data_IF_361812474721
#
_entry.id   IF_361812474721
#
_cell.length_a   1.000
_cell.length_b   1.000
_cell.length_c   1.000
_cell.angle_alpha   90.00
_cell.angle_beta   90.00
_cell.angle_gamma   90.00
#
_symmetry.space_group_name_H-M   'P 1'
#
loop_
_entity.id
_entity.type
_entity.pdbx_description
1 polymer ?
#
# COMPACT_ATOMS: atom_id res chain seq x y z
N UNK A 1 6.34 0.72 -10.20
CA UNK A 1 6.09 -0.62 -8.96
C UNK A 1 4.64 -0.91 -9.43
N UNK A 2 4.68 -2.27 -9.36
CA UNK A 2 3.33 -3.12 -9.77
C UNK A 2 3.20 -4.54 -8.70
N UNK A 3 2.89 -4.49 -7.58
CA UNK A 3 2.93 -5.75 -6.83
C UNK A 3 1.58 -6.14 -6.52
N UNK A 4 1.16 -7.58 -6.49
CA UNK A 4 -0.21 -8.43 -5.96
C UNK A 4 -0.19 -9.29 -5.14
N UNK A 5 -0.74 -9.73 -4.20
CA UNK A 5 -0.89 -10.20 -3.38
C UNK A 5 -1.87 -10.56 -2.86
N UNK A 6 -3.34 -11.30 -3.78
CA UNK A 6 -4.84 -11.00 -3.51
C UNK A 6 -5.35 -11.37 -2.05
N UNK A 7 -5.78 -10.22 -1.44
CA UNK A 7 -6.64 -10.05 -0.30
C UNK A 7 -5.62 -9.35 0.95
N UNK A 8 -4.05 -9.07 0.13
CA UNK A 8 -3.54 -8.70 0.93
C UNK A 8 -2.74 -7.47 1.21
N UNK A 9 -2.17 -7.33 -0.40
CA UNK A 9 -1.30 -6.38 -0.67
C UNK A 9 -1.69 -6.12 -2.35
N UNK A 10 -1.95 -4.80 -2.90
CA UNK A 10 -1.91 -4.25 -4.20
C UNK A 10 -1.60 -2.64 -4.04
N UNK A 11 -0.54 -2.63 -4.94
CA UNK A 11 0.66 -1.46 -4.70
C UNK A 11 0.59 -1.28 -6.64
N UNK A 12 0.05 -0.25 -6.87
CA UNK A 12 0.70 0.30 -8.14
C UNK A 12 0.94 2.22 -8.20
N UNK A 13 1.84 1.90 -8.86
CA UNK A 13 2.91 3.21 -9.46
C UNK A 13 2.55 3.79 -10.95
N UNK A 14 2.21 5.11 -10.56
CA UNK A 14 1.20 6.08 -12.08
C UNK A 14 1.76 7.03 -12.04
N UNK A 15 2.44 7.77 -13.13
CA UNK A 15 2.99 8.57 -13.62
C UNK A 15 3.59 9.83 -11.91
N UNK A 16 3.50 10.41 -10.75
CA UNK A 16 3.92 10.77 -9.75
C UNK A 16 3.81 10.29 -8.35
N UNK A 17 3.05 9.30 -8.84
CA UNK A 17 2.21 8.64 -7.23
C UNK A 17 2.51 6.77 -7.19
N UNK A 18 2.98 6.62 -5.97
CA UNK A 18 2.81 5.01 -5.59
C UNK A 18 1.19 4.85 -4.88
N UNK A 19 0.37 4.48 -5.15
CA UNK A 19 -1.03 3.79 -4.37
C UNK A 19 -0.53 2.55 -4.12
N UNK A 20 -0.82 2.24 -2.61
CA UNK A 20 -0.64 1.11 -1.68
C UNK A 20 -2.41 0.58 -1.46
N UNK A 21 -2.63 -0.64 -1.97
CA UNK A 21 -3.79 -0.58 -1.17
C UNK A 21 -3.46 -1.79 0.05
N UNK A 22 -3.89 -1.85 1.09
CA UNK A 22 -3.39 -3.08 2.47
C UNK A 22 -4.37 -3.51 3.27
N UNK A 23 -4.46 -4.44 3.23
CA UNK A 23 -5.06 -5.56 4.28
C UNK A 23 -4.71 -4.94 5.92
N UNK A 24 -5.29 -4.95 7.15
CA UNK A 24 -4.72 -4.45 8.19
C UNK A 24 -3.87 -5.25 8.82
N UNK A 25 -3.92 -6.21 8.07
CA UNK A 25 -3.08 -7.90 9.13
C UNK A 25 -1.83 -7.85 8.42
N UNK A 26 -1.44 -6.67 7.36
CA UNK A 26 -0.12 -6.46 6.69
C UNK A 26 0.95 -5.32 7.64
N UNK A 27 1.90 -6.07 7.92
CA UNK A 27 2.58 -4.66 8.51
C UNK A 27 3.76 -4.62 8.02
N UNK A 28 3.93 -3.20 8.61
CA UNK A 28 5.46 -2.68 7.81
C UNK A 28 6.87 -3.61 7.81
N UNK A 29 6.82 -4.35 8.94
CA UNK A 29 7.89 -5.46 9.22
C UNK A 29 7.88 -6.77 8.59
N UNK A 30 6.73 -7.10 7.46
CA UNK A 30 6.59 -8.20 6.83
C UNK A 30 7.00 -8.07 5.29
N UNK A 31 7.86 -9.08 4.78
CA UNK A 31 7.96 -9.12 3.75
C UNK A 31 8.07 -8.98 2.24
N UNK A 32 6.40 -8.92 2.36
CA UNK A 32 5.79 -9.13 1.50
C UNK A 32 5.45 -7.19 1.61
N UNK A 33 5.70 -6.14 2.30
CA UNK A 33 5.97 -4.92 1.91
C UNK A 33 7.12 -4.20 2.69
N UNK A 34 8.16 -5.18 2.39
CA UNK A 34 9.56 -4.69 2.19
C UNK A 34 9.53 -3.72 1.16
N UNK A 35 9.02 -3.93 0.13
CA UNK A 35 9.64 -3.05 -1.31
C UNK A 35 8.77 -1.64 -0.84
N UNK A 36 7.74 -1.62 -0.33
CA UNK A 36 7.32 -0.11 0.16
C UNK A 36 8.19 0.65 1.30
N UNK A 37 8.73 -0.27 2.02
CA UNK A 37 9.22 -0.13 3.14
C UNK A 37 10.32 0.33 2.65
N UNK A 38 11.18 -0.01 1.88
CA UNK A 38 12.34 -0.08 1.08
C UNK A 38 12.67 1.52 0.50
N UNK A 39 11.38 1.84 0.06
CA UNK A 39 11.38 3.36 -1.17
C UNK A 39 10.76 4.55 -0.75
N UNK A 40 9.98 4.31 0.64
CA UNK A 40 9.46 5.23 1.70
C UNK A 40 9.80 5.19 2.91
N UNK A 41 10.03 4.32 3.40
CA UNK A 41 10.65 4.18 4.68
C UNK A 41 9.66 5.23 5.43
N UNK A 42 9.90 5.49 6.57
CA UNK A 42 9.29 6.33 7.10
C UNK A 42 8.59 7.83 6.68
N UNK A 43 8.56 7.80 5.33
CA UNK A 43 7.63 8.76 5.27
C UNK A 43 6.33 8.67 4.88
N UNK A 44 5.24 9.71 5.74
CA UNK A 44 4.17 9.48 5.55
C UNK A 44 3.68 9.79 4.22
N UNK A 45 2.69 8.69 3.87
CA UNK A 45 1.57 9.24 2.44
C UNK A 45 0.69 10.84 2.96
N UNK A 46 0.79 11.03 1.90
CA UNK A 46 -0.83 12.24 1.29
C UNK A 46 -1.34 11.70 1.43
N UNK A 47 -1.81 10.57 1.44
CA UNK A 47 -3.14 10.25 1.77
C UNK A 47 -3.19 9.09 2.56
N UNK A 48 -3.98 9.13 3.61
CA UNK A 48 -4.17 7.34 4.41
C UNK A 48 -5.79 7.60 5.00
N UNK A 49 -6.19 6.46 4.38
CA UNK A 49 -7.75 6.59 4.54
C UNK A 49 -8.17 4.89 4.62
N UNK A 50 -9.02 4.42 5.41
CA UNK A 50 -9.25 3.30 5.40
C UNK A 50 -10.43 2.97 4.40
N UNK A 51 -11.12 2.09 3.61
CA UNK A 51 -11.85 2.28 3.06
C UNK A 51 -12.37 0.91 2.71
N UNK A 52 -14.12 0.51 2.48
CA UNK A 52 -14.59 -0.89 2.14
C UNK A 52 -14.18 -1.68 0.71
N UNK A 53 -13.23 -2.63 0.55
CA UNK A 53 -12.65 -3.36 -0.75
C UNK A 53 -13.00 -4.94 -0.06
N UNK A 54 -14.47 -5.40 -0.70
CA UNK A 54 -14.78 -7.14 -0.50
C UNK A 54 -13.79 -7.93 -1.18
N UNK A 55 -12.72 -7.39 -1.81
CA UNK A 55 -11.69 -8.54 -2.62
C UNK A 55 -10.20 -8.61 -1.53
N UNK A 56 -10.54 -7.64 -0.24
CA UNK A 56 -9.22 -7.62 0.83
C UNK A 56 -9.90 -8.21 2.08
N UNK A 57 -8.94 -8.81 3.01
CA UNK A 57 -9.42 -9.35 4.19
C UNK A 57 -9.70 -8.97 4.97
N UNK A 58 -10.92 -9.17 5.76
CA UNK A 58 -12.42 -8.65 6.58
C UNK A 58 -12.87 -7.66 6.01
N UNK A 59 -12.88 -7.37 4.35
CA UNK A 59 -13.32 -6.58 3.62
C UNK A 59 -13.24 -5.17 3.70
N UNK A 60 -11.89 -4.95 3.98
CA UNK A 60 -11.29 -3.78 4.48
C UNK A 60 -9.80 -3.42 4.16
N UNK A 61 -9.21 -2.64 3.60
CA UNK A 61 -8.16 -2.17 3.15
C UNK A 61 -8.14 -0.44 3.66
N UNK A 62 -6.78 -0.54 3.96
CA UNK A 62 -5.80 0.94 3.99
C UNK A 62 -5.09 1.16 2.87
N UNK A 63 -5.78 2.38 2.12
CA UNK A 63 -5.29 2.67 1.09
C UNK A 63 -4.55 3.66 1.66
N UNK A 64 -3.58 4.04 1.01
CA UNK A 64 -2.26 4.91 1.08
C UNK A 64 -1.89 5.33 -0.50
N UNK A 65 -1.02 6.59 -0.45
CA UNK A 65 -0.80 7.68 -1.46
C UNK A 65 0.17 8.34 -1.14
N UNK A 66 1.20 7.75 -1.82
CA UNK A 66 2.50 8.69 -1.49
C UNK A 66 2.89 9.34 -3.08
N UNK A 67 3.80 10.51 -2.93
CA UNK A 67 4.81 10.92 -4.33
C UNK A 67 5.22 10.65 -4.17
N UNK A 68 5.86 10.64 -5.89
CA UNK A 68 7.36 9.89 -5.99
C UNK A 68 7.72 11.06 -6.31
N UNK A 69 9.24 11.69 -5.16
CA UNK A 69 9.58 13.12 -5.38
C UNK A 69 10.89 12.28 -6.72
N UNK A 70 10.45 13.10 -7.52
CA UNK A 70 11.94 13.59 -8.56
C UNK A 70 12.65 13.17 -8.58
#
# INVERSE_FOLDING_TARGET
MNIQHPGFLYVVEADEHVTVYRSAVVQNTDDIYRPIWDRFGTSEPVVRVQVEDPDMMYAAAELLIYEVAA
#
